data_IF_581278304781
#
_entry.id   IF_581278304781
#
_cell.length_a   1.000
_cell.length_b   1.000
_cell.length_c   1.000
_cell.angle_alpha   90.00
_cell.angle_beta   90.00
_cell.angle_gamma   90.00
#
_symmetry.space_group_name_H-M   'P 1'
#
loop_
_entity.id
_entity.type
_entity.pdbx_description
1 polymer ?
#
# COMPACT_ATOMS: atom_id res chain seq x y z
N UNK A 1 3.04 69.75 -18.13
CA UNK A 1 2.74 69.62 -19.36
C UNK A 1 3.65 68.03 -19.40
N UNK A 2 4.16 67.31 -18.30
CA UNK A 2 4.90 66.67 -17.50
C UNK A 2 4.12 65.21 -17.08
N UNK A 3 3.00 65.60 -16.53
CA UNK A 3 1.68 64.85 -15.83
C UNK A 3 1.06 64.10 -17.07
N UNK A 4 0.50 65.28 -17.93
CA UNK A 4 -0.35 64.01 -18.97
C UNK A 4 0.43 63.21 -20.37
N UNK A 5 1.73 63.04 -19.94
CA UNK A 5 2.67 62.33 -20.34
C UNK A 5 2.65 61.25 -20.15
N UNK A 6 2.71 60.91 -18.60
CA UNK A 6 2.99 60.27 -17.75
C UNK A 6 1.63 58.97 -17.70
N UNK A 7 0.36 59.47 -17.82
CA UNK A 7 -0.62 59.05 -18.04
C UNK A 7 -0.93 58.16 -18.87
N UNK A 8 -0.86 58.84 -20.36
CA UNK A 8 -0.95 58.28 -21.24
C UNK A 8 0.24 57.25 -21.68
N UNK A 9 1.43 56.80 -21.20
CA UNK A 9 2.60 55.84 -21.30
C UNK A 9 2.41 54.99 -20.36
N UNK A 10 1.58 54.76 -19.40
CA UNK A 10 0.89 54.02 -17.82
C UNK A 10 -0.16 53.25 -18.88
N UNK A 11 -1.55 53.94 -19.38
CA UNK A 11 -2.30 53.30 -20.53
C UNK A 11 -1.65 52.43 -21.20
N UNK A 12 -0.52 52.62 -21.95
CA UNK A 12 -0.02 51.69 -23.06
C UNK A 12 0.44 50.89 -22.59
N UNK A 13 1.19 50.67 -21.59
CA UNK A 13 1.90 49.76 -20.80
C UNK A 13 0.62 48.76 -20.24
N UNK A 14 -0.40 49.37 -19.50
CA UNK A 14 -1.27 48.41 -19.12
C UNK A 14 -2.12 47.17 -20.57
N UNK A 15 -2.03 48.02 -21.74
CA UNK A 15 -3.01 46.82 -22.70
C UNK A 15 -1.32 46.05 -23.01
N UNK A 16 -0.34 46.53 -22.90
CA UNK A 16 0.55 45.46 -23.57
C UNK A 16 0.72 44.24 -22.38
N UNK A 17 0.95 44.89 -21.55
CA UNK A 17 0.57 43.55 -20.21
C UNK A 17 -0.64 42.91 -20.42
N UNK A 18 -1.62 43.70 -20.82
CA UNK A 18 -3.14 42.43 -20.80
C UNK A 18 -3.15 41.66 -22.00
N UNK A 19 -2.52 42.44 -23.41
CA UNK A 19 -2.33 41.69 -24.75
C UNK A 19 -1.47 40.12 -24.48
N UNK A 20 -0.41 40.13 -23.66
CA UNK A 20 0.76 39.18 -23.43
C UNK A 20 0.26 38.52 -22.15
N UNK A 21 -0.76 38.64 -21.40
CA UNK A 21 -1.24 37.79 -20.53
C UNK A 21 -2.09 36.64 -21.25
N UNK A 22 -3.08 37.24 -22.14
CA UNK A 22 -4.28 36.60 -22.93
C UNK A 22 -3.45 35.91 -23.69
N UNK A 23 -2.47 36.12 -24.65
CA UNK A 23 -1.43 35.73 -25.56
C UNK A 23 -0.69 34.15 -24.83
N UNK A 24 0.06 34.68 -23.67
CA UNK A 24 0.02 33.65 -22.79
C UNK A 24 -0.80 31.93 -22.47
N UNK A 25 -1.94 32.88 -21.99
CA UNK A 25 -3.20 32.02 -21.91
C UNK A 25 -3.82 31.34 -23.10
N UNK A 26 -3.28 31.49 -24.51
CA UNK A 26 -3.93 31.14 -25.33
C UNK A 26 -2.93 29.96 -26.18
N UNK A 27 -1.54 29.99 -25.43
CA UNK A 27 -0.33 29.46 -25.84
C UNK A 27 -0.28 27.91 -24.90
N UNK A 28 -0.77 28.58 -24.00
CA UNK A 28 -0.49 27.36 -22.57
C UNK A 28 -2.60 26.25 -23.26
N UNK A 29 -3.29 26.88 -23.60
CA UNK A 29 -4.86 26.56 -24.22
C UNK A 29 -4.58 25.27 -25.28
N UNK A 30 -3.47 25.35 -25.94
CA UNK A 30 -3.33 24.79 -27.30
C UNK A 30 -2.34 23.92 -27.77
N UNK A 31 -1.13 23.74 -26.47
CA UNK A 31 -0.26 22.73 -26.38
C UNK A 31 -0.51 21.18 -25.41
N UNK A 32 -1.95 21.64 -25.15
CA UNK A 32 -1.88 20.20 -24.57
C UNK A 32 -3.03 19.29 -25.07
N UNK A 33 -2.86 18.89 -26.55
CA UNK A 33 -2.91 17.49 -26.96
C UNK A 33 -2.06 16.53 -26.74
N UNK A 34 -2.31 16.01 -25.39
CA UNK A 34 -1.29 14.55 -24.62
C UNK A 34 -2.56 13.70 -25.47
N UNK A 35 -1.29 13.21 -26.52
CA UNK A 35 -1.69 12.38 -27.22
C UNK A 35 -1.72 11.19 -26.25
N UNK A 36 -2.64 11.32 -25.31
CA UNK A 36 -2.70 10.12 -24.17
C UNK A 36 -2.92 9.05 -25.62
N UNK A 37 -1.77 8.03 -25.79
CA UNK A 37 -2.25 6.87 -26.26
C UNK A 37 -3.15 6.07 -25.33
N UNK A 38 -4.43 6.20 -25.37
CA UNK A 38 -5.65 5.63 -25.25
C UNK A 38 -5.21 4.38 -25.85
N UNK A 39 -4.36 3.37 -24.99
CA UNK A 39 -4.30 2.04 -25.57
C UNK A 39 -5.64 1.52 -25.33
N UNK A 40 -6.47 0.91 -26.69
CA UNK A 40 -8.09 0.79 -26.64
C UNK A 40 -7.91 -0.70 -26.34
N UNK A 41 -7.04 -1.26 -25.50
CA UNK A 41 -7.15 -2.42 -24.82
C UNK A 41 -8.15 -1.92 -23.32
N UNK A 42 -8.96 -0.81 -23.52
CA UNK A 42 -10.08 -1.19 -22.86
C UNK A 42 -10.99 -2.61 -22.76
N UNK A 43 -9.89 -3.77 -23.35
CA UNK A 43 -10.36 -5.01 -23.06
C UNK A 43 -11.51 -5.23 -22.36
N UNK A 44 -12.76 -5.76 -22.68
CA UNK A 44 -13.74 -6.50 -21.90
C UNK A 44 -13.35 -6.34 -19.91
N UNK A 45 -12.06 -6.88 -20.35
CA UNK A 45 -12.07 -8.20 -18.84
C UNK A 45 -11.71 -6.70 -18.09
N UNK A 46 -11.86 -7.06 -16.40
CA UNK A 46 -12.03 -7.01 -15.36
C UNK A 46 -10.25 -7.30 -14.91
N UNK A 47 -9.83 -7.24 -14.11
CA UNK A 47 -8.01 -7.10 -13.61
C UNK A 47 -8.13 -6.87 -12.07
N UNK A 48 -7.19 -8.09 -11.53
CA UNK A 48 -6.89 -8.10 -10.34
C UNK A 48 -5.27 -7.32 -10.69
N UNK A 49 -5.18 -6.01 -9.68
CA UNK A 49 -4.23 -4.96 -9.73
C UNK A 49 -3.28 -5.94 -8.77
N UNK A 50 -2.12 -6.09 -9.15
CA UNK A 50 -0.56 -6.36 -7.92
C UNK A 50 0.34 -5.57 -8.03
N UNK A 51 0.66 -4.87 -7.05
CA UNK A 51 1.47 -3.68 -7.01
C UNK A 51 2.69 -4.42 -6.21
N UNK A 52 3.52 -5.18 -6.65
CA UNK A 52 5.31 -5.47 -6.59
C UNK A 52 6.09 -4.67 -6.22
N UNK A 53 6.64 -3.96 -4.91
CA UNK A 53 7.40 -3.42 -4.66
C UNK A 53 9.23 -3.64 -5.20
N UNK A 54 9.92 -3.78 -5.16
CA UNK A 54 11.53 -4.11 -5.43
C UNK A 54 11.88 -4.95 -5.71
N UNK A 55 11.92 -5.86 -7.05
CA UNK A 55 12.70 -6.75 -7.84
C UNK A 55 11.90 -7.91 -7.33
N UNK A 56 11.94 -8.45 -8.87
CA UNK A 56 11.45 -9.66 -9.48
C UNK A 56 11.64 -11.71 -8.25
N UNK A 57 13.31 -11.28 -7.58
CA UNK A 57 13.70 -11.95 -6.83
C UNK A 57 13.03 -12.00 -5.37
N UNK A 58 12.44 -11.05 -5.19
CA UNK A 58 11.54 -11.11 -4.06
C UNK A 58 10.25 -11.65 -4.26
N UNK A 59 9.50 -12.07 -4.80
CA UNK A 59 8.52 -12.10 -5.30
C UNK A 59 8.26 -13.38 -6.11
N UNK A 60 9.45 -14.30 -6.08
CA UNK A 60 9.51 -15.60 -6.16
C UNK A 60 8.06 -16.29 -6.21
N UNK A 61 7.62 -16.73 -5.25
CA UNK A 61 6.09 -17.38 -5.00
C UNK A 61 5.27 -16.80 -6.05
N UNK A 62 4.70 -15.56 -6.27
CA UNK A 62 3.80 -15.27 -7.13
C UNK A 62 4.37 -15.16 -8.95
N UNK A 63 5.56 -14.91 -9.13
CA UNK A 63 5.62 -14.83 -10.48
C UNK A 63 6.26 -16.73 -10.77
N UNK A 64 6.37 -17.79 -9.94
CA UNK A 64 6.20 -19.00 -10.67
C UNK A 64 4.61 -19.42 -10.41
N UNK A 65 3.81 -18.62 -9.78
CA UNK A 65 2.14 -18.96 -10.56
C UNK A 65 1.88 -17.80 -11.29
N UNK A 66 2.43 -16.97 -11.63
CA UNK A 66 2.50 -15.92 -12.90
C UNK A 66 1.91 -16.61 -14.16
N UNK A 67 1.14 -16.27 -15.41
CA UNK A 67 1.04 -16.94 -17.05
C UNK A 67 1.03 -15.48 -17.30
N UNK A 68 2.27 -15.15 -17.69
CA UNK A 68 2.23 -14.00 -18.57
C UNK A 68 1.58 -14.52 -19.85
N UNK A 69 0.81 -13.20 -20.59
CA UNK A 69 0.04 -13.39 -21.72
C UNK A 69 0.61 -12.30 -22.67
N UNK A 70 1.45 -10.87 -21.92
CA UNK A 70 1.90 -9.87 -22.80
C UNK A 70 2.78 -8.61 -21.44
N UNK A 71 3.20 -7.93 -21.74
CA UNK A 71 3.75 -6.60 -20.98
C UNK A 71 3.38 -5.53 -21.83
N UNK A 72 2.97 -4.59 -21.32
CA UNK A 72 2.54 -3.35 -21.86
C UNK A 72 3.75 -1.77 -20.94
N UNK A 73 4.04 -1.27 -21.92
CA UNK A 73 5.09 -0.11 -21.36
C UNK A 73 4.06 1.12 -21.62
N UNK A 74 3.78 1.80 -19.92
CA UNK A 74 3.28 3.46 -20.12
C UNK A 74 4.47 4.44 -19.28
N UNK A 75 4.94 4.63 -19.67
CA UNK A 75 6.20 5.57 -19.75
C UNK A 75 7.27 4.71 -19.73
N UNK A 76 7.59 5.06 -18.33
CA UNK A 76 8.92 4.40 -17.64
C UNK A 76 8.06 2.97 -16.81
N UNK A 77 6.89 2.57 -16.80
CA UNK A 77 6.71 1.76 -15.85
C UNK A 77 6.10 0.55 -17.34
N UNK A 78 6.34 -0.58 -16.77
CA UNK A 78 6.38 -2.19 -17.29
C UNK A 78 5.15 -2.80 -16.87
N UNK A 79 3.95 -2.92 -17.14
CA UNK A 79 3.09 -3.90 -16.70
C UNK A 79 2.78 -5.46 -17.41
N UNK A 80 2.72 -6.15 -16.74
CA UNK A 80 2.65 -7.58 -16.93
C UNK A 80 1.21 -7.88 -17.05
N UNK A 81 0.59 -8.37 -17.91
CA UNK A 81 -0.88 -8.70 -18.19
C UNK A 81 -0.60 -10.25 -17.93
N UNK A 82 -1.15 -10.73 -17.44
CA UNK A 82 -1.28 -12.70 -17.83
C UNK A 82 -2.67 -12.95 -16.91
N UNK A 83 -2.22 -13.96 -15.46
CA UNK A 83 -2.92 -14.73 -14.58
C UNK A 83 -2.78 -15.49 -13.42
N UNK A 84 -3.15 -15.74 -12.46
CA UNK A 84 -2.57 -16.78 -11.65
C UNK A 84 -3.85 -17.04 -11.75
N UNK A 85 -3.88 -18.50 -10.79
CA UNK A 85 -4.78 -19.24 -10.95
C UNK A 85 -6.24 -19.69 -12.22
N UNK A 86 -5.69 -19.03 -13.40
CA UNK A 86 -7.07 -18.53 -13.95
C UNK A 86 -7.59 -17.26 -14.02
N UNK A 87 -7.21 -16.46 -12.81
CA UNK A 87 -7.93 -15.29 -12.36
C UNK A 87 -6.80 -14.38 -13.39
N UNK A 88 -8.25 -13.22 -13.77
CA UNK A 88 -6.73 -12.61 -14.60
C UNK A 88 -6.35 -11.36 -13.86
N UNK A 89 -4.70 -10.96 -13.57
CA UNK A 89 -4.31 -10.03 -13.12
C UNK A 89 -3.10 -9.31 -14.26
N UNK A 90 -3.05 -8.00 -13.91
CA UNK A 90 -2.01 -7.02 -14.14
C UNK A 90 -1.04 -6.60 -12.86
N UNK A 91 0.63 -7.24 -13.09
CA UNK A 91 1.45 -7.11 -12.16
C UNK A 91 1.75 -5.65 -12.89
N UNK A 92 2.76 -4.85 -11.50
CA UNK A 92 3.62 -3.55 -12.02
C UNK A 92 4.49 -3.92 -11.01
N UNK A 93 5.55 -4.71 -11.55
CA UNK A 93 7.21 -4.52 -10.79
C UNK A 93 8.00 -2.91 -10.71
N UNK A 94 7.85 -2.81 -9.55
CA UNK A 94 8.15 -0.91 -9.74
C UNK A 94 10.04 -0.81 -10.02
N UNK A 95 9.88 -0.09 -10.70
CA UNK A 95 11.38 0.55 -11.12
C UNK A 95 12.28 0.66 -10.34
N UNK A 96 11.51 1.68 -9.30
CA UNK A 96 12.67 2.55 -8.10
C UNK A 96 11.66 2.35 -6.57
N UNK A 97 12.34 1.86 -5.65
CA UNK A 97 11.89 2.35 -4.43
C UNK A 97 11.11 3.43 -4.30
N UNK A 98 10.17 3.38 -3.09
CA UNK A 98 9.15 4.67 -2.55
C UNK A 98 7.95 4.61 -3.16
N UNK A 99 7.75 5.81 -1.98
CA UNK A 99 6.04 6.07 -1.97
C UNK A 99 5.65 6.56 -3.34
N UNK A 100 6.40 7.45 -3.49
CA UNK A 100 5.79 8.40 -4.50
C UNK A 100 6.31 7.55 -6.18
N UNK A 101 7.01 6.48 -6.33
CA UNK A 101 6.33 5.24 -7.55
C UNK A 101 5.68 5.06 -7.17
N UNK A 102 5.36 4.20 -5.59
CA UNK A 102 4.10 3.49 -5.53
C UNK A 102 2.93 3.90 -6.00
N UNK A 103 2.93 5.00 -5.56
CA UNK A 103 1.34 5.79 -5.95
C UNK A 103 1.55 6.07 -7.24
N UNK A 104 2.43 6.40 -8.25
CA UNK A 104 2.47 6.62 -9.97
C UNK A 104 1.84 5.17 -10.32
N UNK A 105 2.50 4.42 -10.01
CA UNK A 105 2.29 2.86 -10.55
C UNK A 105 0.78 2.64 -10.31
N UNK A 106 0.34 2.67 -8.94
CA UNK A 106 -0.79 2.65 -9.07
C UNK A 106 -1.97 3.47 -9.77
N UNK A 107 -1.52 4.76 -9.74
CA UNK A 107 -2.44 5.70 -10.84
C UNK A 107 -2.17 5.05 -12.22
N UNK A 108 -1.50 5.12 -12.55
CA UNK A 108 -1.21 4.55 -14.07
C UNK A 108 -2.18 3.28 -13.93
N UNK A 109 -1.49 2.27 -13.33
CA UNK A 109 -2.29 0.97 -13.51
C UNK A 109 -4.17 0.93 -13.68
N UNK A 110 -4.19 1.91 -12.87
CA UNK A 110 -6.13 2.38 -12.79
C UNK A 110 -6.49 2.83 -13.98
N UNK A 111 -5.90 3.72 -14.17
CA UNK A 111 -6.24 4.34 -15.59
C UNK A 111 -6.12 3.43 -16.70
N UNK A 112 -5.09 2.92 -16.72
CA UNK A 112 -5.29 2.30 -18.12
C UNK A 112 -5.63 1.05 -18.55
N UNK A 113 -6.00 0.12 -16.77
CA UNK A 113 -6.36 -0.92 -16.58
C UNK A 113 -7.81 -0.96 -15.87
N UNK A 114 -8.62 -1.72 -16.27
CA UNK A 114 -10.16 -2.04 -15.40
C UNK A 114 -9.86 -3.22 -14.23
N UNK A 115 -9.64 -1.81 -13.16
CA UNK A 115 -8.87 -3.04 -12.12
C UNK A 115 -10.18 -2.98 -11.47
N UNK A 116 -10.41 -3.97 -10.22
CA UNK A 116 -11.06 -4.17 -9.45
C UNK A 116 -10.64 -4.36 -8.12
N UNK A 117 -9.63 -4.76 -7.88
CA UNK A 117 -8.92 -4.45 -6.70
C UNK A 117 -7.24 -4.41 -6.50
N UNK A 118 -6.90 -3.86 -5.78
CA UNK A 118 -5.44 -3.68 -5.80
C UNK A 118 -5.00 -4.61 -4.72
N UNK A 119 -4.04 -5.34 -4.70
CA UNK A 119 -3.18 -6.32 -3.43
C UNK A 119 -1.87 -5.95 -3.59
N UNK A 120 -1.14 -5.68 -2.76
CA UNK A 120 0.20 -5.68 -2.10
C UNK A 120 0.63 -6.81 -0.95
N UNK A 121 1.47 -7.52 -1.63
CA UNK A 121 2.22 -8.11 -0.44
C UNK A 121 3.34 -8.05 0.15
N UNK A 122 3.83 -6.75 0.74
CA UNK A 122 4.40 -6.32 1.22
C UNK A 122 5.39 -7.13 2.93
N UNK A 123 6.33 -6.54 3.24
CA UNK A 123 7.23 -6.91 4.08
C UNK A 123 7.46 -5.38 4.91
N UNK A 124 7.61 -5.69 6.46
CA UNK A 124 7.35 -4.07 6.98
C UNK A 124 8.54 -4.22 8.42
N UNK A 125 8.55 -2.99 8.85
CA UNK A 125 9.86 -3.05 9.88
C UNK A 125 8.77 -3.07 11.20
N UNK A 126 8.69 -3.31 12.50
CA UNK A 126 8.08 -3.84 13.52
C UNK A 126 8.08 -2.30 14.24
N UNK A 127 6.80 -1.68 14.67
CA UNK A 127 6.22 -0.27 15.46
C UNK A 127 5.84 -1.40 16.77
N UNK A 128 5.88 -2.13 17.46
CA UNK A 128 5.20 -2.61 18.37
C UNK A 128 6.65 -3.43 19.16
N UNK A 129 7.17 -3.11 20.47
CA UNK A 129 7.92 -3.60 21.31
C UNK A 129 8.43 -5.58 21.08
N UNK A 130 9.58 -5.63 21.13
CA UNK A 130 9.62 -7.35 21.29
C UNK A 130 8.74 -7.87 22.59
N UNK A 131 8.38 -9.11 22.37
CA UNK A 131 7.50 -9.86 23.52
C UNK A 131 6.08 -9.38 23.20
N UNK A 132 5.51 -8.73 21.72
CA UNK A 132 4.12 -8.63 21.38
C UNK A 132 4.47 -9.14 19.70
N UNK A 133 5.53 -8.31 19.37
CA UNK A 133 5.58 -8.41 18.18
C UNK A 133 6.98 -8.90 17.01
N UNK A 134 7.34 -9.86 16.58
CA UNK A 134 8.65 -10.70 15.77
C UNK A 134 8.70 -10.20 14.69
N UNK A 135 9.80 -10.77 14.10
CA UNK A 135 9.93 -10.91 12.71
C UNK A 135 9.80 -12.44 12.62
N UNK A 136 8.91 -12.25 11.22
CA UNK A 136 7.73 -13.10 10.20
C UNK A 136 6.54 -12.83 10.80
N UNK A 137 6.10 -12.48 11.70
CA UNK A 137 4.34 -11.52 12.41
C UNK A 137 4.01 -11.30 10.90
N UNK A 138 2.39 -11.61 11.16
CA UNK A 138 1.74 -11.36 9.78
C UNK A 138 0.84 -9.79 10.12
N UNK A 139 1.16 -9.00 9.67
CA UNK A 139 -0.40 -7.64 9.65
C UNK A 139 -1.06 -7.24 8.20
N UNK A 140 -2.73 -7.23 8.93
CA UNK A 140 -3.22 -6.98 7.77
C UNK A 140 -3.74 -5.75 7.62
N UNK A 141 -3.31 -5.14 6.98
CA UNK A 141 -3.39 -3.41 7.05
C UNK A 141 -5.06 -3.22 6.59
N UNK A 142 -5.63 -3.57 7.73
CA UNK A 142 -6.93 -2.78 7.60
C UNK A 142 -7.63 -1.51 7.94
N UNK A 143 -6.22 -0.69 8.26
CA UNK A 143 -5.90 0.78 7.78
C UNK A 143 -4.69 1.10 7.39
N UNK A 144 -4.84 2.15 6.78
CA UNK A 144 -3.48 2.43 6.57
C UNK A 144 -3.14 4.20 6.75
N UNK A 145 -1.73 4.23 7.33
CA UNK A 145 -1.86 5.60 7.48
C UNK A 145 -0.17 6.77 7.75
N UNK A 146 -0.13 7.78 6.75
CA UNK A 146 0.66 8.48 6.94
C UNK A 146 1.11 8.86 8.07
N UNK A 147 2.03 7.90 8.79
CA UNK A 147 2.41 8.73 10.34
C UNK A 147 3.63 10.27 10.05
N UNK A 148 4.35 10.23 8.87
CA UNK A 148 4.63 11.35 8.56
C UNK A 148 4.38 12.77 8.44
N UNK A 149 3.08 12.53 8.62
CA UNK A 149 2.06 13.45 8.10
C UNK A 149 1.55 13.83 9.65
N UNK A 150 2.72 14.87 10.42
CA UNK A 150 2.03 15.72 10.88
C UNK A 150 2.57 16.72 11.61
N UNK A 151 2.01 17.58 12.62
CA UNK A 151 2.53 18.40 13.22
C UNK A 151 3.26 18.69 13.99
N UNK A 152 4.67 19.59 14.39
CA UNK A 152 5.10 19.35 15.47
C UNK A 152 5.39 20.33 16.10
N UNK A 153 4.77 20.43 17.58
CA UNK A 153 4.25 21.72 18.19
C UNK A 153 6.30 22.51 18.60
N UNK A 154 6.33 23.60 18.67
CA UNK A 154 7.87 24.20 19.65
C UNK A 154 8.52 23.46 20.41
N UNK A 155 7.54 22.45 21.64
CA UNK A 155 7.62 21.88 22.44
C UNK A 155 7.98 20.68 22.25
N UNK A 156 8.07 20.06 20.87
CA UNK A 156 8.12 18.87 20.22
C UNK A 156 7.33 17.53 20.33
N UNK A 157 5.83 18.20 20.46
CA UNK A 157 5.02 17.65 20.64
C UNK A 157 4.23 17.32 19.18
N UNK A 158 4.24 15.83 18.95
CA UNK A 158 3.39 15.53 17.85
C UNK A 158 1.87 15.42 17.99
N UNK A 159 1.32 16.14 16.83
CA UNK A 159 -0.04 15.47 16.87
C UNK A 159 -0.16 15.32 15.25
N UNK A 160 -1.51 14.52 14.89
CA UNK A 160 -1.88 14.82 13.40
C UNK A 160 -2.15 16.13 12.63
N UNK A 161 -1.45 16.30 11.46
CA UNK A 161 -1.53 17.41 11.21
C UNK A 161 -2.93 17.92 10.94
N UNK A 162 -2.45 19.16 11.51
CA UNK A 162 -4.18 20.30 11.75
C UNK A 162 -4.94 20.31 10.42
N UNK A 163 -3.96 20.82 9.42
CA UNK A 163 -4.30 21.14 8.20
C UNK A 163 -5.39 20.33 7.38
N UNK A 164 -4.60 19.04 7.35
CA UNK A 164 -5.39 17.57 7.09
C UNK A 164 -6.80 17.12 7.59
N UNK A 165 -6.79 18.16 9.14
CA UNK A 165 -7.85 17.97 9.69
C UNK A 165 -9.53 19.04 10.09
N UNK A 166 -9.25 20.00 8.91
CA UNK A 166 -9.75 20.86 9.15
C UNK A 166 -10.43 21.06 7.75
N UNK A 167 -9.94 20.61 6.69
CA UNK A 167 -10.11 20.24 5.47
C UNK A 167 -11.35 18.86 5.12
N UNK A 168 -11.68 18.92 3.72
CA UNK A 168 -12.29 17.50 3.23
C UNK A 168 -11.58 16.61 3.01
N UNK A 169 -9.90 16.87 3.33
CA UNK A 169 -8.70 16.21 3.28
C UNK A 169 -8.76 14.94 4.62
N UNK A 170 -9.55 15.49 5.76
CA UNK A 170 -9.35 15.17 6.71
C UNK A 170 -9.42 12.96 6.61
N UNK A 171 -10.38 13.11 5.46
CA UNK A 171 -10.63 11.77 5.27
C UNK A 171 -9.71 10.83 3.99
N UNK A 172 -8.38 11.88 3.82
CA UNK A 172 -6.81 11.06 3.70
C UNK A 172 -6.35 10.69 4.43
N UNK A 173 -6.36 11.49 5.32
CA UNK A 173 -4.98 10.37 6.48
C UNK A 173 -5.02 9.33 6.36
N UNK A 174 -6.34 8.64 7.11
CA UNK A 174 -6.27 7.16 7.15
C UNK A 174 -7.82 6.52 5.95
N UNK A 175 -7.03 5.48 5.62
CA UNK A 175 -7.67 4.50 5.04
C UNK A 175 -8.52 3.29 5.36
N UNK A 176 -9.43 2.94 5.45
CA UNK A 176 -9.98 1.59 5.75
C UNK A 176 -10.56 0.48 4.79
N UNK A 177 -10.16 -0.88 5.24
CA UNK A 177 -10.33 -1.96 4.40
C UNK A 177 -11.87 -1.89 3.79
N UNK A 178 -12.01 -2.93 2.82
CA UNK A 178 -12.95 -3.10 2.95
C UNK A 178 -13.26 -4.63 3.68
N UNK A 179 -14.30 -4.65 3.76
CA UNK A 179 -15.03 -5.57 5.20
C UNK A 179 -15.03 -6.88 4.66
N UNK A 180 -15.16 -7.33 3.13
CA UNK A 180 -14.84 -8.36 2.42
C UNK A 180 -13.68 -8.97 2.32
N UNK A 181 -13.02 -7.66 2.30
CA UNK A 181 -11.51 -7.63 1.81
C UNK A 181 -10.56 -8.50 2.97
N UNK A 182 -11.04 -7.92 4.08
CA UNK A 182 -10.88 -8.23 5.44
C UNK A 182 -10.81 -9.16 5.88
N UNK A 183 -11.66 -9.71 5.32
CA UNK A 183 -12.15 -11.31 6.13
C UNK A 183 -11.59 -11.99 4.70
N UNK A 184 -11.53 -11.75 3.29
CA UNK A 184 -11.00 -12.74 2.55
C UNK A 184 -9.19 -12.89 3.12
N UNK A 185 -8.69 -11.95 3.44
CA UNK A 185 -7.40 -11.99 3.83
C UNK A 185 -7.05 -12.69 5.11
N UNK A 186 -8.19 -12.17 6.07
CA UNK A 186 -7.62 -13.20 7.54
C UNK A 186 -8.21 -14.56 7.25
N UNK A 187 -8.64 -14.67 6.11
CA UNK A 187 -8.71 -16.20 6.33
C UNK A 187 -7.51 -16.56 5.69
N UNK A 188 -7.55 -16.24 4.61
CA UNK A 188 -5.75 -16.73 3.58
C UNK A 188 -4.54 -16.73 4.70
N UNK A 189 -4.29 -15.72 5.04
CA UNK A 189 -3.49 -14.95 6.08
C UNK A 189 -3.26 -16.95 7.29
N UNK A 190 -4.60 -16.83 7.99
CA UNK A 190 -4.62 -18.06 8.78
C UNK A 190 -4.61 -19.39 8.40
N UNK A 191 -5.15 -19.74 6.67
CA UNK A 191 -4.78 -20.78 6.07
C UNK A 191 -3.25 -21.30 5.93
N UNK A 192 -2.62 -19.79 5.56
CA UNK A 192 -1.09 -19.96 5.09
C UNK A 192 -0.27 -20.40 6.38
N UNK A 193 -0.86 -19.75 7.66
CA UNK A 193 0.00 -19.75 9.30
C UNK A 193 -0.02 -21.28 9.10
N UNK A 194 -1.63 -21.69 9.42
CA UNK A 194 -1.81 -23.32 9.75
C UNK A 194 -1.39 -24.55 9.13
N UNK A 195 -1.42 -24.39 7.75
CA UNK A 195 -0.95 -25.48 6.67
C UNK A 195 -0.12 -25.54 5.92
N UNK A 196 0.43 -24.65 5.37
CA UNK A 196 1.33 -24.18 4.90
C UNK A 196 2.70 -24.33 5.32
N UNK A 197 3.87 -24.91 4.59
CA UNK A 197 5.18 -24.95 5.02
C UNK A 197 5.65 -23.74 4.93
N UNK A 198 6.13 -22.90 6.23
CA UNK A 198 6.14 -21.14 6.18
C UNK A 198 8.41 -21.57 5.97
N UNK A 199 8.63 -20.39 5.64
CA UNK A 199 9.98 -20.51 5.24
C UNK A 199 10.41 -20.20 6.91
N UNK A 200 11.19 -21.48 7.46
CA UNK A 200 11.96 -21.30 8.39
C UNK A 200 13.44 -20.65 8.62
N UNK A 201 13.82 -19.61 9.19
CA UNK A 201 14.22 -18.81 9.38
C UNK A 201 15.68 -19.17 10.71
N UNK A 202 16.72 -19.63 10.12
CA UNK A 202 17.61 -20.13 11.36
C UNK A 202 19.23 -19.87 11.12
N UNK A 203 19.86 -19.09 11.76
CA UNK A 203 20.87 -18.86 11.47
C UNK A 203 21.73 -19.35 13.01
N UNK A 204 21.34 -20.35 13.75
CA UNK A 204 22.02 -20.88 15.02
C UNK A 204 21.14 -20.21 15.95
N UNK A 205 20.84 -19.12 15.82
CA UNK A 205 20.55 -18.09 17.10
C UNK A 205 18.90 -17.49 17.20
N UNK A 206 18.12 -17.74 15.67
CA UNK A 206 17.10 -17.21 15.10
C UNK A 206 16.70 -18.12 14.79
N UNK A 207 15.19 -18.55 15.24
CA UNK A 207 14.23 -18.75 14.29
C UNK A 207 12.67 -18.42 14.09
N UNK A 208 12.17 -17.79 13.21
CA UNK A 208 10.75 -17.87 12.97
C UNK A 208 9.75 -19.07 13.82
N UNK A 209 9.32 -18.41 14.28
CA UNK A 209 7.91 -19.14 15.24
C UNK A 209 6.74 -19.30 14.40
N UNK A 210 5.98 -20.10 14.96
CA UNK A 210 4.45 -19.40 14.08
C UNK A 210 4.46 -18.45 14.50
N UNK A 211 3.93 -17.58 12.85
CA UNK A 211 3.61 -16.33 12.73
C UNK A 211 2.44 -15.94 13.92
N UNK A 212 2.52 -15.29 14.23
CA UNK A 212 1.09 -14.14 14.99
C UNK A 212 0.51 -13.72 13.97
N UNK A 213 -0.47 -13.70 13.94
CA UNK A 213 -1.32 -12.77 12.82
C UNK A 213 -2.09 -11.64 13.24
N UNK A 214 -1.56 -10.25 13.32
CA UNK A 214 -2.77 -8.89 13.63
C UNK A 214 -3.51 -8.41 12.37
N UNK A 215 -4.95 -9.20 13.00
CA UNK A 215 -6.07 -9.14 11.74
C UNK A 215 -6.76 -7.68 11.82
N UNK A 216 -6.21 -6.32 12.46
CA UNK A 216 -6.80 -5.42 12.56
C UNK A 216 -5.72 -4.49 12.41
N UNK A 217 -4.54 -4.67 12.33
CA UNK A 217 -3.34 -3.86 11.65
C UNK A 217 -3.72 -2.74 11.52
N UNK A 218 -3.15 -1.26 12.13
CA UNK A 218 -2.75 0.03 11.44
C UNK A 218 -1.32 -0.08 10.94
N UNK A 219 -0.78 0.01 9.53
CA UNK A 219 -0.11 -0.03 8.78
C UNK A 219 0.75 1.47 8.36
N UNK A 220 1.71 1.50 9.00
CA UNK A 220 1.85 3.55 8.82
C UNK A 220 3.20 2.86 7.48
N UNK A 221 3.10 4.11 7.64
CA UNK A 221 3.93 4.69 5.94
C UNK A 221 4.60 5.97 6.13
N UNK A 222 5.75 6.01 5.94
CA UNK A 222 6.51 7.14 6.06
C UNK A 222 7.82 6.96 5.04
N UNK A 223 8.08 8.30 3.98
CA UNK A 223 9.28 8.58 3.47
C UNK A 223 10.60 8.77 4.17
N UNK A 224 10.35 8.16 5.64
CA UNK A 224 11.63 8.13 6.11
C UNK A 224 11.98 6.31 6.79
N UNK A 225 13.31 6.36 6.58
CA UNK A 225 13.18 4.86 7.34
C UNK A 225 13.81 5.26 8.80
N UNK A 226 13.13 4.36 9.53
CA UNK A 226 13.39 5.33 11.06
C UNK A 226 13.94 3.37 11.81
N UNK A 227 14.99 4.28 12.69
CA UNK A 227 15.84 3.44 13.74
C UNK A 227 15.60 4.26 14.89
N UNK A 228 15.23 5.15 15.31
CA UNK A 228 14.96 5.36 16.52
C UNK A 228 13.85 5.52 17.39
N UNK A 229 14.33 4.62 18.38
CA UNK A 229 13.05 4.00 19.16
C UNK A 229 12.00 4.96 19.87
N UNK A 230 12.75 5.97 20.22
CA UNK A 230 12.09 7.03 20.52
C UNK A 230 10.93 7.72 19.68
N UNK A 231 11.64 8.26 18.72
CA UNK A 231 10.52 8.40 18.00
C UNK A 231 9.02 7.74 17.42
N UNK A 232 9.81 6.38 17.20
CA UNK A 232 8.64 6.01 16.43
C UNK A 232 7.10 5.16 18.02
N UNK A 233 7.95 5.65 19.26
CA UNK A 233 6.98 5.18 20.35
C UNK A 233 6.35 6.77 20.27
N UNK A 234 6.59 7.74 19.84
CA UNK A 234 5.93 9.62 19.98
C UNK A 234 5.09 8.72 18.70
N UNK A 235 5.04 8.54 17.23
CA UNK A 235 4.32 8.21 16.49
C UNK A 235 3.38 7.12 16.77
N UNK A 236 3.32 6.36 17.32
CA UNK A 236 2.78 4.95 17.87
C UNK A 236 1.91 5.23 19.01
N UNK A 237 2.17 6.55 19.55
CA UNK A 237 1.23 6.70 20.74
C UNK A 237 0.58 7.48 20.28
N UNK A 238 0.65 8.54 18.88
CA UNK A 238 -0.57 9.32 18.48
C UNK A 238 -1.46 8.56 17.12
N UNK A 239 -0.87 7.86 16.57
CA UNK A 239 -0.95 7.20 14.81
C UNK A 239 -1.48 5.82 15.19
N UNK A 240 -0.78 4.92 16.26
CA UNK A 240 -1.35 3.42 16.77
C UNK A 240 -0.47 2.55 15.49
N UNK A 241 0.33 3.11 14.57
CA UNK A 241 0.92 2.01 13.40
C UNK A 241 1.51 0.90 14.97
N UNK A 242 1.15 -0.39 13.64
CA UNK A 242 1.80 -1.61 14.07
C UNK A 242 3.26 -1.93 13.47
N UNK A 243 3.46 -1.41 12.63
CA UNK A 243 4.38 -1.20 11.15
C UNK A 243 4.44 -0.30 10.38
N UNK A 244 5.68 -0.43 9.96
CA UNK A 244 6.20 1.08 8.86
C UNK A 244 6.54 0.29 7.67
N UNK A 245 6.61 0.86 6.72
CA UNK A 245 6.90 0.64 5.01
C UNK A 245 5.33 0.18 4.24
N UNK A 246 4.10 0.53 5.28
CA UNK A 246 3.19 0.27 4.28
C UNK A 246 2.51 1.40 3.21
N UNK A 247 1.79 0.98 2.33
CA UNK A 247 1.60 1.92 1.30
C UNK A 247 0.09 2.76 0.94
N UNK A 248 0.11 3.80 2.39
CA UNK A 248 -0.61 4.85 2.16
C UNK A 248 -0.97 5.47 0.57
N UNK A 249 0.08 5.58 0.03
CA UNK A 249 0.10 6.30 -1.27
C UNK A 249 -0.78 5.57 -2.48
N UNK A 250 -0.81 4.26 -2.36
CA UNK A 250 -1.50 3.23 -2.99
C UNK A 250 -2.70 3.23 -3.01
N UNK A 251 -2.76 3.10 -1.34
CA UNK A 251 -4.24 3.06 -0.54
C UNK A 251 -4.76 4.36 -1.28
N UNK A 252 -4.31 5.33 -1.32
CA UNK A 252 -5.33 6.70 -2.00
C UNK A 252 -5.67 6.52 -3.01
N UNK A 253 -4.84 6.27 -4.05
CA UNK A 253 -4.77 5.83 -5.70
C UNK A 253 -6.60 5.39 -5.69
N UNK A 254 -6.38 3.78 -5.14
CA UNK A 254 -7.41 2.91 -4.87
C UNK A 254 -8.63 3.70 -4.19
N UNK A 255 -8.49 4.43 -3.42
CA UNK A 255 -9.91 5.21 -2.46
C UNK A 255 -10.37 6.53 -3.56
N UNK A 256 -9.41 6.97 -4.50
CA UNK A 256 -9.89 7.96 -5.16
C UNK A 256 -10.36 7.60 -6.49
N UNK A 257 -9.82 5.70 -7.15
CA UNK A 257 -10.36 5.04 -7.84
C UNK A 257 -11.78 4.31 -7.65
N UNK A 258 -11.99 4.39 -6.23
CA UNK A 258 -13.13 3.77 -5.70
C UNK A 258 -12.89 2.26 -5.82
N UNK A 259 -11.91 1.74 -5.60
CA UNK A 259 -11.87 0.31 -5.97
C UNK A 259 -11.05 -0.20 -4.35
N UNK A 260 -11.41 -1.42 -4.21
CA UNK A 260 -10.69 -1.82 -2.85
C UNK A 260 -9.25 -1.99 -3.20
N UNK A 261 -8.35 -1.97 -1.66
CA UNK A 261 -6.98 -1.95 -1.53
C UNK A 261 -6.59 -2.96 -0.67
N UNK A 262 -5.59 -3.77 -0.46
CA UNK A 262 -5.12 -4.56 0.60
C UNK A 262 -3.79 -4.77 0.52
N UNK A 263 -2.99 -4.09 1.87
CA UNK A 263 -1.96 -4.76 1.77
C UNK A 263 -1.76 -5.83 2.92
N UNK A 264 -1.08 -6.46 2.73
CA UNK A 264 -0.18 -7.91 3.74
C UNK A 264 0.82 -7.66 3.85
N UNK A 265 1.61 -7.77 5.22
CA UNK A 265 2.90 -7.10 5.20
C UNK A 265 3.47 -8.32 6.22
N UNK A 266 5.06 -9.01 6.05
CA UNK A 266 5.15 -9.95 7.14
C UNK A 266 6.32 -9.02 7.77
N UNK A 267 6.50 -9.20 8.92
CA UNK A 267 7.47 -8.03 9.82
C UNK A 267 9.00 -9.13 9.11
N UNK A 268 9.33 -8.22 8.75
CA UNK A 268 11.02 -8.23 8.15
C UNK A 268 12.30 -7.75 9.41
N UNK A 269 12.33 -6.62 9.90
CA UNK A 269 12.88 -6.24 11.04
C UNK A 269 12.68 -5.82 12.07
N UNK A 270 13.33 -5.68 12.97
CA UNK A 270 12.38 -4.48 14.12
C UNK A 270 14.16 -4.09 14.60
N UNK A 271 13.79 -3.11 15.30
CA UNK A 271 14.64 -1.91 15.87
C UNK A 271 14.99 -2.31 17.36
N UNK A 272 13.84 -2.93 17.88
CA UNK A 272 13.50 -3.39 19.27
C UNK A 272 14.43 -4.96 19.53
N UNK A 273 14.05 -5.99 18.52
CA UNK A 273 14.67 -7.05 18.40
C UNK A 273 16.23 -6.92 18.15
N UNK A 274 16.61 -6.10 17.62
CA UNK A 274 17.87 -6.23 17.08
C UNK A 274 18.84 -5.21 16.82
N UNK A 275 19.92 -5.53 17.74
CA UNK A 275 21.40 -4.48 17.61
C UNK A 275 21.34 -3.71 16.05
N UNK A 276 21.85 -2.91 16.36
CA UNK A 276 22.60 -1.79 14.73
C UNK A 276 21.23 -1.28 14.03
N UNK A 277 21.46 -1.47 12.89
CA UNK A 277 19.73 -1.21 12.22
C UNK A 277 18.64 -1.73 12.29
N UNK A 278 18.04 -2.54 12.84
CA UNK A 278 17.57 -3.58 13.24
C UNK A 278 17.04 -4.76 12.28
N UNK A 279 18.10 -4.60 11.47
CA UNK A 279 18.03 -6.15 10.94
C UNK A 279 18.29 -7.04 11.37
N UNK A 280 17.54 -8.12 11.36
CA UNK A 280 18.26 -9.36 11.68
C UNK A 280 19.77 -10.45 10.71
N UNK A 281 20.05 -11.62 11.40
CA UNK A 281 20.84 -12.17 10.38
C UNK A 281 20.83 -12.11 9.26
N UNK A 282 21.35 -12.73 7.92
CA UNK A 282 20.66 -13.50 6.85
C UNK A 282 20.62 -15.33 7.43
N UNK A 283 18.93 -15.29 6.38
CA UNK A 283 18.58 -16.52 7.36
C UNK A 283 19.51 -17.97 5.93
N UNK A 284 19.19 -18.99 5.86
CA UNK A 284 19.71 -20.01 5.07
C UNK A 284 19.16 -19.63 3.66
N UNK A 285 20.36 -20.51 3.03
CA UNK A 285 20.76 -20.11 1.99
C UNK A 285 20.85 -18.53 1.15
N UNK A 286 21.63 -17.81 2.55
CA UNK A 286 21.70 -16.47 2.24
C UNK A 286 20.75 -15.15 1.58
N UNK A 287 19.40 -15.97 2.04
CA UNK A 287 18.14 -14.93 1.98
C UNK A 287 18.20 -13.90 2.57
N UNK A 288 18.24 -12.45 2.44
CA UNK A 288 18.08 -11.27 3.50
C UNK A 288 16.39 -11.70 4.27
N UNK A 289 16.39 -11.01 5.52
CA UNK A 289 15.06 -11.43 5.97
C UNK A 289 13.40 -10.92 5.35
N UNK A 290 13.91 -9.68 4.66
CA UNK A 290 12.95 -9.48 3.80
C UNK A 290 12.71 -10.31 2.93
N UNK A 291 13.50 -11.01 1.35
CA UNK A 291 13.40 -12.45 0.91
C UNK A 291 12.24 -13.25 1.47
N UNK A 292 13.38 -13.77 2.95
CA UNK A 292 11.85 -14.82 3.36
C UNK A 292 10.43 -13.85 4.28
N UNK A 293 10.74 -13.37 4.27
CA UNK A 293 9.25 -12.50 5.41
C UNK A 293 8.22 -12.64 3.61
N UNK A 294 8.56 -11.97 2.67
CA UNK A 294 8.26 -11.92 1.64
C UNK A 294 7.67 -13.12 0.93
N UNK A 295 7.89 -14.16 1.35
CA UNK A 295 7.26 -15.35 0.94
C UNK A 295 6.05 -15.77 1.39
N UNK A 296 5.96 -15.02 2.50
CA UNK A 296 4.81 -15.25 3.21
C UNK A 296 3.64 -14.57 3.04
N UNK A 297 3.79 -13.10 2.92
CA UNK A 297 3.08 -12.14 2.22
C UNK A 297 2.51 -12.62 1.17
N UNK A 298 3.37 -13.48 0.15
CA UNK A 298 3.10 -13.72 -1.39
C UNK A 298 2.01 -14.60 -1.03
N UNK A 299 2.31 -16.03 0.11
CA UNK A 299 1.57 -17.16 -0.08
C UNK A 299 0.38 -16.72 0.23
N UNK A 300 0.03 -15.58 1.15
CA UNK A 300 -1.33 -15.00 1.65
C UNK A 300 -1.70 -14.45 0.32
N UNK A 301 -1.22 -13.95 -0.25
CA UNK A 301 -2.15 -13.21 -1.25
C UNK A 301 -2.58 -13.66 -3.01
N UNK A 302 -1.44 -14.82 -2.52
CA UNK A 302 -1.75 -15.70 -3.40
C UNK A 302 -2.77 -16.93 -3.47
N UNK A 303 -3.08 -16.94 -2.02
CA UNK A 303 -4.81 -17.77 -1.22
C UNK A 303 -5.93 -16.92 -1.47
N UNK A 304 -5.35 -15.49 -1.22
CA UNK A 304 -6.69 -14.36 -1.57
C UNK A 304 -7.15 -14.91 -2.89
N UNK A 305 -6.02 -14.69 -4.05
CA UNK A 305 -6.23 -14.58 -5.19
C UNK A 305 -7.60 -15.61 -5.74
N UNK A 306 -6.56 -17.35 -5.19
CA UNK A 306 -7.07 -18.51 -5.70
C UNK A 306 -8.58 -18.64 -5.17
N UNK A 307 -8.65 -17.92 -4.19
CA UNK A 307 -10.27 -18.56 -3.22
C UNK A 307 -11.13 -17.42 -3.48
N UNK A 308 -10.91 -16.39 -3.59
CA UNK A 308 -11.57 -15.29 -3.77
C UNK A 308 -11.57 -14.40 -4.76
N UNK A 309 -10.55 -14.72 -5.81
CA UNK A 309 -10.59 -13.96 -6.98
C UNK A 309 -11.56 -13.07 -7.98
N UNK A 310 -12.24 -14.70 -8.12
CA UNK A 310 -13.76 -14.25 -8.74
C UNK A 310 -14.77 -13.83 -8.24
N UNK A 311 -14.63 -13.72 -7.05
CA UNK A 311 -15.41 -12.61 -6.07
C UNK A 311 -14.90 -11.07 -6.33
N UNK A 312 -13.90 -10.58 -6.38
CA UNK A 312 -12.69 -9.51 -6.18
C UNK A 312 -13.31 -9.25 -7.97
N UNK A 313 -13.14 -9.78 -8.73
CA UNK A 313 -13.31 -9.05 -10.32
C UNK A 313 -15.14 -9.02 -9.90
N UNK A 314 -15.72 -9.80 -9.96
CA UNK A 314 -17.25 -9.29 -10.21
C UNK A 314 -18.04 -8.85 -9.24
N UNK A 315 -18.01 -8.25 -7.65
CA UNK A 315 -18.35 -7.75 -6.94
C UNK A 315 -18.38 -6.04 -7.20
N UNK A 316 -19.51 -5.57 -7.05
CA UNK A 316 -19.42 -4.02 -6.55
C UNK A 316 -19.16 -3.96 -5.14
N UNK A 317 -18.10 -3.04 -5.07
CA UNK A 317 -17.59 -2.80 -3.60
C UNK A 317 -18.40 -1.69 -3.19
N UNK A 318 -18.28 -1.42 -1.79
CA UNK A 318 -19.44 -0.01 -1.03
C UNK A 318 -18.09 -0.01 -0.26
N UNK A 319 -17.51 1.20 -0.58
CA UNK A 319 -16.38 1.82 0.41
C UNK A 319 -17.04 1.68 1.79
N UNK A 320 -16.50 1.10 2.67
CA UNK A 320 -16.64 1.91 4.30
C UNK A 320 -16.26 2.32 4.77
N UNK A 321 -16.71 3.33 4.89
CA UNK A 321 -16.07 4.97 5.13
C UNK A 321 -16.10 5.50 6.59
N UNK A 322 -15.67 4.37 7.71
CA UNK A 322 -15.62 4.02 8.65
C UNK A 322 -15.42 2.46 9.18
N UNK A 323 -14.17 1.92 9.68
CA UNK A 323 -14.60 1.03 10.42
C UNK A 323 -13.29 1.51 12.19
N UNK A 324 -14.00 2.10 12.78
CA UNK A 324 -12.89 2.05 14.25
C UNK A 324 -13.42 0.99 14.74
N UNK A 325 -11.94 0.28 15.03
CA UNK A 325 -11.98 -0.59 16.23
C UNK A 325 -11.81 0.10 16.86
N UNK A 326 -11.76 -0.52 18.42
CA UNK A 326 -11.07 0.03 19.38
C UNK A 326 -9.68 -0.10 19.28
N UNK A 327 -8.83 0.92 20.18
CA UNK A 327 -7.48 1.06 19.91
C UNK A 327 -6.22 -0.89 19.89
N UNK A 328 -7.04 -1.30 21.28
CA UNK A 328 -6.88 -2.39 21.25
C UNK A 328 -6.19 -3.61 20.51
N UNK A 329 -7.25 -3.57 19.45
CA UNK A 329 -7.64 -4.26 18.04
C UNK A 329 -6.44 -4.42 17.24
N UNK A 330 -6.00 -3.04 17.08
CA UNK A 330 -5.02 -2.54 16.09
C UNK A 330 -3.87 -3.36 16.56
N UNK A 331 -3.34 -3.38 17.78
CA UNK A 331 -2.20 -3.66 18.39
C UNK A 331 -1.63 -5.85 19.43
N UNK A 332 -3.01 -6.48 19.12
CA UNK A 332 -3.15 -7.63 19.72
C UNK A 332 -3.45 -8.43 18.14
N UNK A 333 -2.46 -9.47 18.33
CA UNK A 333 -2.92 -10.85 17.60
C UNK A 333 -4.35 -11.54 17.40
N UNK A 334 -5.10 -11.25 17.57
CA UNK A 334 -6.25 -11.79 18.79
C UNK A 334 -7.56 -11.15 17.36
N UNK A 335 -8.57 -12.03 17.63
CA UNK A 335 -9.58 -12.32 16.57
C UNK A 335 -10.66 -11.78 17.44
N UNK A 336 -10.91 -10.70 18.05
CA UNK A 336 -11.83 -10.41 18.99
C UNK A 336 -13.52 -10.72 18.06
N UNK A 337 -13.27 -10.56 16.74
CA UNK A 337 -14.65 -10.32 15.71
C UNK A 337 -15.12 -11.75 15.44
N UNK A 338 -14.54 -13.14 15.80
CA UNK A 338 -14.98 -14.24 15.52
C UNK A 338 -14.30 -14.27 13.67
N UNK A 339 -13.65 -13.91 13.43
CA UNK A 339 -13.71 -13.71 11.66
C UNK A 339 -13.24 -15.24 11.13
N UNK A 340 -12.34 -15.89 11.79
CA UNK A 340 -11.76 -17.02 11.71
C UNK A 340 -12.96 -18.30 11.75
N UNK A 341 -13.76 -18.14 13.01
CA UNK A 341 -15.19 -19.05 12.93
C UNK A 341 -15.77 -18.68 11.84
N UNK A 342 -16.03 -17.94 10.90
CA UNK A 342 -16.61 -17.56 10.04
C UNK A 342 -15.80 -18.43 8.25
N UNK A 343 -14.59 -18.30 8.95
CA UNK A 343 -13.87 -18.89 7.75
C UNK A 343 -14.30 -20.89 7.62
N UNK A 344 -13.95 -20.74 8.72
CA UNK A 344 -13.53 -22.36 8.77
C UNK A 344 -15.05 -23.24 8.86
N UNK A 345 -16.41 -22.33 8.86
CA UNK A 345 -17.50 -23.26 8.23
C UNK A 345 -18.39 -22.90 7.11
N UNK A 346 -17.11 -21.76 6.18
CA UNK A 346 -17.52 -21.46 4.61
C UNK A 346 -16.59 -22.87 3.85
N UNK A 347 -15.72 -22.84 4.65
CA UNK A 347 -14.75 -24.58 4.53
C UNK A 347 -15.34 -25.48 4.15
N UNK A 348 -15.94 -25.91 5.69
CA UNK A 348 -16.85 -27.72 5.79
C UNK A 348 -18.14 -27.53 4.83
N UNK A 349 -18.89 -26.20 4.43
CA UNK A 349 -19.87 -26.63 3.60
C UNK A 349 -19.41 -26.65 2.03
N UNK A 350 -18.44 -26.43 1.75
CA UNK A 350 -17.75 -26.52 0.52
C UNK A 350 -16.75 -27.86 -0.04
N UNK A 351 -16.31 -28.25 1.12
CA UNK A 351 -15.86 -29.67 0.79
C UNK A 351 -16.95 -30.86 0.90
#
# INVERSE_FOLDING_TARGET
>A
MKQKRNLKLMKFWRHIVYAISTACFLFFSVGGAQAGLRISDRNSNAYIGLLIPVGPAHYAAIMKKFKKIKSVRVGQFEYQIGSIYKIPVVICIQPFGGEYTRALTAQVMVDHFKIKALLYPGTSGAHIPPGKMHVGDIVIGTKQVNFANFYMSPTGKITPDEFSGKSSLRGYQYFYLNKNLEKYTACAARYVSDREELPSWINGKYKIQKPAIYYYGIQGTSTMWLADKSFIKKTDDVFHEVDEDGDWFSATVAKLAKIPFIEVSTISDSVFEFSGNGVPPRGEHRKTASQITQDISDKIILRVIKTYGYNLLNKKYSYPLRNPYPVSFYRTPTDPRGLIDACQARQRATS
#
